data_IF_412827122495
#
_entry.id   IF_412827122495
#
_cell.length_a   1.000
_cell.length_b   1.000
_cell.length_c   1.000
_cell.angle_alpha   90.00
_cell.angle_beta   90.00
_cell.angle_gamma   90.00
#
_symmetry.space_group_name_H-M   'P 1'
#
loop_
_entity.id
_entity.type
_entity.pdbx_description
1 polymer ?
#
# COMPACT_ATOMS: atom_id res chain seq x y z
N UNK A 1 -54.11 20.17 -58.23
CA UNK A 1 -52.78 19.96 -59.21
C UNK A 1 -51.83 19.49 -58.37
N UNK A 2 -51.30 18.37 -58.82
CA UNK A 2 -52.05 16.75 -59.96
C UNK A 2 -51.23 15.63 -59.49
N UNK A 3 -51.96 14.73 -58.65
CA UNK A 3 -51.53 13.18 -58.75
C UNK A 3 -52.44 12.44 -60.02
N UNK A 4 -52.36 11.25 -60.42
CA UNK A 4 -51.87 9.93 -59.60
C UNK A 4 -50.58 9.09 -60.67
N UNK A 5 -50.49 8.15 -60.77
CA UNK A 5 -51.20 6.84 -60.06
C UNK A 5 -50.02 5.94 -59.49
N UNK A 6 -50.39 4.57 -58.87
CA UNK A 6 -49.59 3.46 -58.80
C UNK A 6 -49.91 2.57 -59.27
N UNK A 7 -49.57 1.04 -59.88
CA UNK A 7 -49.82 0.61 -60.40
C UNK A 7 -49.45 -0.93 -61.40
N UNK A 8 -48.78 -1.35 -60.97
CA UNK A 8 -48.90 -2.90 -60.42
C UNK A 8 -48.79 -3.88 -61.86
N UNK A 9 -47.93 -4.90 -62.27
CA UNK A 9 -47.91 -6.23 -62.40
C UNK A 9 -48.80 -6.80 -64.07
N UNK A 10 -47.86 -7.86 -64.36
CA UNK A 10 -48.49 -8.62 -64.87
C UNK A 10 -48.34 -9.90 -66.62
N UNK A 11 -46.98 -10.24 -66.12
CA UNK A 11 -46.98 -11.83 -67.36
C UNK A 11 -46.81 -11.86 -68.77
N UNK A 12 -46.33 -12.35 -69.64
CA UNK A 12 -45.47 -14.01 -69.29
C UNK A 12 -44.92 -14.20 -70.53
N UNK A 13 -44.15 -15.24 -70.80
CA UNK A 13 -43.27 -16.51 -71.44
C UNK A 13 -43.36 -16.30 -72.61
N UNK A 14 -42.37 -17.25 -73.61
CA UNK A 14 -41.25 -18.06 -72.75
C UNK A 14 -40.43 -18.86 -73.98
N UNK A 15 -39.54 -19.74 -73.77
CA UNK A 15 -38.65 -20.51 -74.73
C UNK A 15 -37.53 -19.68 -75.26
N UNK A 16 -36.29 -19.90 -75.95
CA UNK A 16 -35.88 -21.51 -76.18
C UNK A 16 -33.92 -21.15 -76.13
N UNK A 17 -33.34 -22.20 -76.30
CA UNK A 17 -32.82 -23.32 -75.55
C UNK A 17 -31.76 -23.84 -75.42
N UNK A 18 -31.51 -24.43 -74.12
CA UNK A 18 -30.18 -25.51 -74.47
C UNK A 18 -28.95 -25.33 -74.63
N UNK A 19 -27.77 -25.59 -74.26
CA UNK A 19 -27.39 -26.72 -73.67
C UNK A 19 -26.03 -27.38 -73.14
N UNK A 20 -25.90 -28.47 -72.17
CA UNK A 20 -24.57 -29.32 -71.43
C UNK A 20 -23.49 -29.03 -71.17
N UNK A 21 -23.37 -29.18 -70.00
CA UNK A 21 -21.81 -29.39 -68.99
C UNK A 21 -20.98 -30.29 -69.47
N UNK A 22 -20.17 -31.12 -69.02
CA UNK A 22 -19.20 -30.04 -67.86
C UNK A 22 -17.34 -30.93 -68.64
N UNK A 23 -16.30 -30.47 -68.56
CA UNK A 23 -15.27 -30.89 -68.29
C UNK A 23 -14.20 -30.59 -67.37
N UNK A 24 -13.47 -31.01 -66.56
CA UNK A 24 -12.96 -32.06 -66.16
C UNK A 24 -11.98 -32.16 -65.39
N UNK A 25 -11.95 -32.72 -63.93
CA UNK A 25 -10.50 -31.96 -62.96
C UNK A 25 -9.99 -32.94 -63.05
N UNK A 26 -8.39 -32.50 -63.19
CA UNK A 26 -7.24 -33.27 -63.14
C UNK A 26 -7.26 -34.32 -61.79
N UNK A 27 -7.57 -35.03 -61.32
CA UNK A 27 -7.02 -35.57 -60.02
C UNK A 27 -5.49 -36.33 -59.74
N UNK A 28 -4.51 -35.81 -60.84
CA UNK A 28 -3.20 -36.36 -60.33
C UNK A 28 -2.53 -35.27 -60.06
N UNK A 29 -3.33 -33.41 -59.89
CA UNK A 29 -2.25 -32.28 -59.44
C UNK A 29 -2.50 -32.31 -58.13
N UNK A 30 -3.27 -32.48 -57.51
CA UNK A 30 -3.06 -32.28 -56.28
C UNK A 30 -1.86 -33.12 -54.59
N UNK A 31 -1.34 -33.99 -55.61
CA UNK A 31 -0.40 -34.95 -54.80
C UNK A 31 0.91 -34.19 -54.82
N UNK A 32 1.33 -33.05 -55.20
CA UNK A 32 2.80 -32.36 -55.36
C UNK A 32 2.64 -31.37 -54.96
N UNK A 33 1.90 -30.91 -53.93
CA UNK A 33 2.35 -29.08 -53.10
C UNK A 33 2.75 -29.73 -51.54
N UNK A 34 3.95 -30.25 -51.36
CA UNK A 34 4.54 -30.28 -50.28
C UNK A 34 4.45 -29.27 -49.56
N UNK A 35 4.77 -29.25 -48.58
CA UNK A 35 4.79 -28.38 -47.31
C UNK A 35 6.30 -27.59 -47.43
N UNK A 36 5.91 -26.55 -47.79
CA UNK A 36 7.62 -25.21 -47.64
C UNK A 36 7.06 -24.06 -47.04
N UNK A 37 6.10 -24.64 -46.01
CA UNK A 37 6.00 -22.61 -45.36
C UNK A 37 6.61 -23.19 -44.33
N UNK A 38 7.95 -22.00 -44.19
CA UNK A 38 8.77 -22.19 -42.59
C UNK A 38 7.90 -22.19 -41.42
N UNK A 39 8.07 -23.08 -40.53
CA UNK A 39 6.88 -22.50 -39.10
C UNK A 39 8.23 -21.50 -38.49
N UNK A 40 7.72 -20.39 -38.58
CA UNK A 40 8.17 -19.76 -37.26
C UNK A 40 7.66 -20.40 -35.91
N UNK A 41 8.94 -21.16 -35.96
CA UNK A 41 8.07 -21.96 -34.35
C UNK A 41 8.47 -20.81 -33.39
N UNK A 42 7.30 -19.96 -33.40
CA UNK A 42 7.36 -19.62 -31.72
C UNK A 42 8.40 -20.53 -30.74
N UNK A 43 9.12 -20.05 -30.58
CA UNK A 43 9.72 -19.99 -29.40
C UNK A 43 9.51 -20.41 -28.06
N UNK A 44 8.46 -21.28 -27.36
CA UNK A 44 7.70 -21.22 -26.06
C UNK A 44 9.06 -21.02 -25.23
N UNK A 45 9.29 -19.76 -25.06
CA UNK A 45 10.26 -19.44 -23.87
C UNK A 45 9.51 -19.64 -22.53
N UNK A 46 9.98 -20.09 -21.97
CA UNK A 46 8.96 -20.89 -20.33
C UNK A 46 9.01 -19.27 -19.88
N UNK A 47 7.63 -19.00 -19.55
CA UNK A 47 7.16 -17.72 -19.07
C UNK A 47 8.14 -17.20 -17.90
N UNK A 48 8.92 -16.06 -18.28
CA UNK A 48 10.19 -15.58 -17.55
C UNK A 48 9.51 -15.36 -16.08
N UNK A 49 9.51 -16.67 -15.46
CA UNK A 49 9.44 -16.72 -13.98
C UNK A 49 11.39 -16.25 -13.11
N UNK A 50 11.55 -14.64 -13.59
CA UNK A 50 13.04 -14.29 -13.18
C UNK A 50 13.34 -12.83 -13.78
N UNK A 51 12.16 -11.53 -13.57
CA UNK A 51 12.62 -10.76 -13.58
C UNK A 51 11.78 -10.52 -11.73
N UNK A 52 13.29 -10.51 -11.52
CA UNK A 52 13.87 -10.30 -10.26
C UNK A 52 13.04 -9.05 -9.66
N UNK A 53 12.16 -8.97 -8.72
CA UNK A 53 11.54 -7.81 -8.21
C UNK A 53 12.33 -7.25 -7.14
N UNK A 54 13.90 -6.60 -7.50
CA UNK A 54 14.72 -6.26 -6.44
C UNK A 54 14.65 -4.96 -6.70
N UNK A 55 14.01 -4.15 -6.32
CA UNK A 55 13.94 -2.59 -6.37
C UNK A 55 14.68 -2.13 -5.83
N UNK A 56 15.95 -2.23 -5.44
CA UNK A 56 17.37 -1.88 -5.35
C UNK A 56 18.75 -1.70 -5.94
N UNK A 57 18.37 -2.22 -7.17
CA UNK A 57 19.84 -3.03 -8.11
C UNK A 57 20.52 -1.80 -8.65
N UNK A 58 20.21 -1.09 -8.61
CA UNK A 58 21.02 0.65 -9.60
C UNK A 58 21.45 1.55 -9.02
N UNK A 59 21.09 2.42 -7.75
CA UNK A 59 21.46 3.50 -6.88
C UNK A 59 22.04 3.20 -5.80
N UNK A 60 23.58 3.13 -5.41
CA UNK A 60 24.13 2.88 -4.55
C UNK A 60 23.86 4.46 -3.50
N UNK A 61 23.10 3.92 -2.37
CA UNK A 61 22.78 5.15 -1.28
C UNK A 61 21.51 4.62 -0.50
N UNK A 62 21.64 5.00 0.70
CA UNK A 62 20.28 4.72 1.59
C UNK A 62 19.26 5.46 1.11
N UNK A 63 17.93 5.17 1.45
CA UNK A 63 16.47 5.72 0.56
C UNK A 63 16.68 7.24 0.72
N UNK A 64 16.89 7.49 1.90
CA UNK A 64 16.66 8.68 2.93
C UNK A 64 17.71 9.44 3.34
N UNK A 65 18.08 10.36 2.79
CA UNK A 65 19.63 10.82 3.68
C UNK A 65 19.40 11.99 4.58
N UNK A 66 19.12 11.13 6.08
CA UNK A 66 18.67 11.81 7.19
C UNK A 66 19.37 11.35 8.41
N UNK A 67 19.62 11.50 9.75
CA UNK A 67 19.88 11.02 10.61
C UNK A 67 19.20 9.86 11.45
N UNK A 68 20.02 8.85 11.58
CA UNK A 68 19.17 7.89 11.86
C UNK A 68 19.59 7.14 13.61
N UNK A 69 18.78 6.32 13.95
CA UNK A 69 19.07 5.63 15.09
C UNK A 69 20.18 4.81 15.36
N UNK A 70 20.80 4.45 14.23
CA UNK A 70 22.16 3.81 14.02
C UNK A 70 23.05 4.10 13.13
N UNK A 71 23.89 3.79 12.99
CA UNK A 71 25.05 3.70 12.21
C UNK A 71 25.87 4.81 11.76
N UNK A 72 26.46 5.49 10.79
CA UNK A 72 27.08 7.27 10.87
C UNK A 72 26.61 7.99 11.46
N UNK A 73 27.15 9.01 12.51
CA UNK A 73 26.37 9.87 12.87
C UNK A 73 26.67 11.25 11.37
N UNK A 74 25.34 11.96 11.32
CA UNK A 74 25.39 12.87 10.03
C UNK A 74 25.47 14.25 10.92
N UNK A 75 26.54 15.06 10.00
CA UNK A 75 26.86 16.32 10.61
C UNK A 75 25.76 17.60 10.75
N UNK A 76 26.24 18.46 11.53
CA UNK A 76 25.30 19.36 12.25
C UNK A 76 24.72 20.39 11.22
N UNK A 77 24.94 20.16 9.84
CA UNK A 77 24.15 21.13 9.50
C UNK A 77 22.98 20.34 8.42
N UNK A 78 22.36 19.45 8.66
CA UNK A 78 21.52 18.48 8.34
C UNK A 78 20.02 19.37 7.93
N UNK A 79 19.85 19.70 6.67
CA UNK A 79 19.05 20.26 6.21
C UNK A 79 17.85 18.92 5.35
N UNK A 80 16.46 18.72 6.13
CA UNK A 80 15.05 18.00 5.54
C UNK A 80 15.42 18.16 3.77
N UNK A 81 15.74 17.10 3.04
CA UNK A 81 15.27 17.25 1.38
C UNK A 81 13.82 16.80 1.41
N UNK A 82 13.15 16.96 0.38
CA UNK A 82 11.59 16.56 -0.30
C UNK A 82 12.00 15.27 -0.47
N UNK A 83 11.28 13.81 -0.52
CA UNK A 83 11.07 12.93 -0.55
C UNK A 83 11.54 12.41 -1.87
N UNK A 84 12.99 11.82 -2.09
CA UNK A 84 13.18 11.74 -3.88
C UNK A 84 12.50 10.35 -4.68
N UNK A 85 11.86 9.44 -3.77
CA UNK A 85 11.70 7.90 -4.38
C UNK A 85 10.33 7.70 -3.14
N UNK A 86 9.44 6.56 -3.93
CA UNK A 86 8.68 5.98 -2.72
C UNK A 86 9.37 4.78 -2.35
N UNK A 87 8.19 5.18 -0.92
CA UNK A 87 9.23 4.15 0.47
C UNK A 87 7.71 3.33 0.82
N UNK A 88 8.58 2.68 1.42
CA UNK A 88 7.19 1.12 1.80
C UNK A 88 7.66 -0.39 1.74
N UNK A 89 7.02 -1.21 1.33
CA UNK A 89 7.64 -3.10 1.41
C UNK A 89 7.62 -3.07 -0.17
N UNK A 90 8.29 -4.02 -0.64
CA UNK A 90 8.12 -4.40 -1.95
C UNK A 90 7.20 -5.30 -2.22
N UNK A 91 6.29 -5.88 -1.63
CA UNK A 91 5.37 -6.88 -1.62
C UNK A 91 4.24 -6.19 -1.03
N UNK A 92 3.16 -6.45 -1.71
CA UNK A 92 1.57 -6.09 -1.17
C UNK A 92 1.45 -6.70 0.36
N UNK A 93 0.86 -6.26 0.88
CA UNK A 93 0.91 -6.38 2.48
C UNK A 93 -0.27 -7.65 2.93
N UNK A 94 -0.31 -8.38 3.95
CA UNK A 94 -1.12 -9.38 4.10
C UNK A 94 -1.40 -9.91 5.57
N UNK A 95 -2.98 -9.79 6.00
CA UNK A 95 -2.99 -9.90 7.32
C UNK A 95 -2.49 -11.33 8.14
N UNK A 96 -2.19 -10.96 9.08
CA UNK A 96 -1.25 -11.78 9.80
C UNK A 96 0.14 -11.68 9.63
N UNK A 97 0.50 -10.84 8.90
CA UNK A 97 1.97 -10.45 9.01
C UNK A 97 2.75 -9.54 10.26
N UNK A 98 3.56 -9.44 10.13
CA UNK A 98 4.07 -8.43 11.38
C UNK A 98 3.25 -8.37 12.79
N UNK A 99 2.74 -9.56 12.90
CA UNK A 99 2.07 -9.47 14.08
C UNK A 99 3.16 -9.53 15.60
N UNK A 100 4.44 -10.08 15.70
CA UNK A 100 5.35 -9.86 16.53
C UNK A 100 4.71 -11.13 17.97
N UNK A 101 4.07 -11.69 17.66
CA UNK A 101 3.52 -12.44 18.39
C UNK A 101 4.26 -14.00 18.10
N UNK A 102 5.24 -14.24 19.27
CA UNK A 102 5.52 -15.68 19.45
C UNK A 102 4.93 -16.87 19.65
N UNK A 103 4.56 -17.56 18.33
CA UNK A 103 3.75 -18.79 18.45
C UNK A 103 3.70 -20.13 19.06
N UNK A 104 5.40 -19.69 19.55
CA UNK A 104 6.00 -21.32 20.11
C UNK A 104 5.83 -21.19 21.22
N UNK A 105 5.39 -22.67 21.62
CA UNK A 105 5.08 -23.33 22.77
C UNK A 105 6.44 -22.77 24.04
N UNK A 106 5.99 -23.07 25.12
CA UNK A 106 6.68 -22.78 25.98
C UNK A 106 7.70 -24.14 26.07
N UNK A 107 7.62 -25.46 25.63
CA UNK A 107 8.29 -26.59 25.83
C UNK A 107 9.43 -26.20 24.31
N UNK A 108 9.05 -25.55 22.72
CA UNK A 108 9.89 -25.46 22.00
C UNK A 108 10.88 -23.69 22.45
N UNK A 109 10.20 -22.74 22.98
CA UNK A 109 10.86 -21.61 23.79
C UNK A 109 12.27 -22.44 25.08
N UNK A 110 12.24 -23.43 25.52
CA UNK A 110 12.92 -24.02 26.51
C UNK A 110 13.75 -24.92 25.33
N UNK A 111 13.75 -25.41 24.66
CA UNK A 111 14.42 -25.83 23.64
C UNK A 111 15.56 -25.44 22.66
N UNK A 112 14.77 -24.01 22.72
CA UNK A 112 15.39 -23.07 21.71
C UNK A 112 16.48 -22.19 22.86
N UNK A 113 16.46 -22.48 24.28
CA UNK A 113 17.68 -22.12 25.09
C UNK A 113 18.46 -22.97 24.99
N UNK A 114 18.67 -23.86 24.82
CA UNK A 114 20.02 -24.99 24.60
C UNK A 114 20.68 -25.10 23.30
N UNK A 115 19.63 -24.05 22.07
CA UNK A 115 20.30 -24.04 20.85
C UNK A 115 21.69 -22.95 20.46
N UNK A 116 22.35 -23.46 20.28
CA UNK A 116 23.68 -22.25 20.63
C UNK A 116 23.60 -21.20 19.67
N UNK A 117 23.11 -21.26 18.16
CA UNK A 117 23.04 -20.79 17.13
C UNK A 117 21.58 -19.71 17.34
N UNK A 118 20.99 -20.40 18.11
CA UNK A 118 19.77 -18.96 18.29
C UNK A 118 19.92 -18.23 19.25
N UNK A 119 21.11 -18.64 20.26
CA UNK A 119 21.49 -18.01 21.11
C UNK A 119 23.15 -16.97 20.66
N UNK A 120 23.54 -17.35 19.49
CA UNK A 120 24.61 -16.41 18.37
C UNK A 120 24.07 -15.15 17.97
N UNK A 121 22.03 -15.77 17.39
CA UNK A 121 21.57 -15.13 16.75
C UNK A 121 20.74 -13.83 17.44
N UNK A 122 20.11 -14.42 18.99
CA UNK A 122 19.44 -13.33 19.92
C UNK A 122 20.64 -12.68 20.30
N UNK A 123 22.27 -12.78 20.78
CA UNK A 123 22.80 -12.27 21.27
C UNK A 123 23.08 -10.80 20.17
N UNK A 124 23.17 -11.09 19.02
CA UNK A 124 23.73 -10.53 17.77
C UNK A 124 22.45 -9.17 17.95
N UNK A 125 20.94 -9.61 17.70
CA UNK A 125 20.02 -8.70 17.83
C UNK A 125 19.81 -7.85 19.06
N UNK A 126 20.35 -8.47 20.52
CA UNK A 126 20.41 -8.15 21.44
C UNK A 126 21.28 -6.71 21.92
N UNK A 127 22.38 -7.08 21.30
CA UNK A 127 23.81 -6.08 21.32
C UNK A 127 22.96 -4.80 20.19
N UNK A 128 22.86 -5.32 19.19
CA UNK A 128 22.27 -3.81 18.30
C UNK A 128 21.58 -3.48 18.92
N UNK A 129 20.38 -3.55 19.68
CA UNK A 129 19.36 -3.15 20.13
C UNK A 129 19.83 -2.02 21.57
N UNK A 130 20.80 -2.69 22.28
CA UNK A 130 21.70 -2.14 23.54
C UNK A 130 22.92 -1.01 21.89
N UNK A 131 23.14 -1.52 21.67
CA UNK A 131 24.37 -0.40 21.03
C UNK A 131 23.61 0.80 20.24
N UNK A 132 22.14 0.50 19.77
CA UNK A 132 21.35 1.69 19.80
C UNK A 132 21.37 2.94 20.90
N UNK A 133 21.94 3.91 21.12
CA UNK A 133 22.05 4.86 22.21
C UNK A 133 20.69 5.45 21.93
N UNK A 134 20.00 5.56 23.38
CA UNK A 134 18.64 5.40 23.11
C UNK A 134 18.63 6.93 22.79
N UNK A 135 19.03 7.96 23.35
CA UNK A 135 19.78 9.30 23.31
C UNK A 135 20.18 9.35 22.00
N UNK A 136 20.46 8.86 20.37
CA UNK A 136 20.30 8.74 19.62
C UNK A 136 19.30 9.86 18.91
N UNK A 137 18.02 9.69 18.68
CA UNK A 137 16.43 10.33 18.08
C UNK A 137 16.57 11.03 19.08
N UNK A 138 17.14 11.83 20.38
CA UNK A 138 16.66 12.61 21.09
C UNK A 138 17.45 13.51 20.31
N UNK A 139 19.19 13.07 20.47
CA UNK A 139 19.97 14.19 19.46
C UNK A 139 19.69 14.51 18.23
N UNK A 140 18.79 13.73 17.37
CA UNK A 140 18.50 13.64 16.11
C UNK A 140 17.61 14.85 16.26
N UNK A 141 16.66 15.46 17.25
CA UNK A 141 15.41 16.33 17.55
C UNK A 141 16.47 17.71 17.03
N UNK A 142 17.63 17.95 17.64
CA UNK A 142 18.36 19.24 17.37
C UNK A 142 18.41 20.00 15.75
N UNK A 143 17.73 18.94 15.19
CA UNK A 143 17.63 19.28 13.34
C UNK A 143 16.58 19.30 13.58
N UNK A 144 15.80 20.47 12.68
CA UNK A 144 14.46 20.92 12.17
C UNK A 144 13.56 20.24 13.21
N UNK A 145 13.66 20.21 14.68
CA UNK A 145 12.30 19.36 15.53
C UNK A 145 12.68 17.86 15.46
N UNK A 146 13.40 16.68 14.43
CA UNK A 146 13.68 15.58 14.45
C UNK A 146 12.76 15.41 12.80
N UNK A 147 12.36 16.77 12.47
CA UNK A 147 12.16 15.91 10.71
C UNK A 147 12.81 15.06 10.12
N UNK A 148 12.29 14.23 9.20
CA UNK A 148 13.58 13.40 8.62
C UNK A 148 13.43 13.50 6.97
N UNK A 149 12.35 13.70 6.24
CA UNK A 149 11.84 14.98 5.03
C UNK A 149 11.47 15.42 5.03
N UNK A 150 10.85 16.19 3.79
CA UNK A 150 10.05 17.25 3.15
C UNK A 150 8.74 16.44 2.59
N UNK A 151 7.88 16.59 2.58
CA UNK A 151 6.46 15.82 1.83
C UNK A 151 6.67 15.72 0.74
N UNK A 152 6.46 15.28 -0.39
CA UNK A 152 6.54 15.83 -1.94
C UNK A 152 5.45 16.93 -1.72
N UNK A 153 5.09 17.34 -2.97
CA UNK A 153 4.30 18.41 -3.73
C UNK A 153 3.30 17.41 -4.60
N UNK A 154 3.56 16.16 -4.74
CA UNK A 154 2.55 15.50 -5.97
C UNK A 154 2.54 14.23 -5.32
N UNK A 155 1.49 13.68 -5.16
CA UNK A 155 1.38 12.16 -5.23
C UNK A 155 2.60 11.13 -6.30
N UNK A 156 3.10 10.33 -5.49
CA UNK A 156 3.60 9.04 -6.52
C UNK A 156 2.99 8.31 -7.26
N UNK A 157 3.34 8.11 -8.35
CA UNK A 157 2.70 6.90 -9.16
C UNK A 157 2.21 5.48 -8.68
N UNK A 158 0.83 5.05 -8.97
CA UNK A 158 0.75 3.70 -8.20
C UNK A 158 1.74 2.82 -8.73
N UNK A 159 1.97 2.91 -10.13
CA UNK A 159 2.87 1.65 -10.57
C UNK A 159 4.10 1.98 -9.98
N UNK A 160 4.64 2.47 -9.14
CA UNK A 160 6.04 2.84 -8.76
C UNK A 160 6.26 2.75 -6.89
N UNK A 161 4.49 2.73 -6.30
CA UNK A 161 4.57 3.20 -5.53
C UNK A 161 4.91 1.73 -4.45
N UNK A 162 5.76 1.72 -3.44
CA UNK A 162 5.80 0.63 -2.73
C UNK A 162 4.38 0.80 -1.85
N UNK A 163 4.27 -0.66 -0.85
CA UNK A 163 3.16 -0.76 0.29
C UNK A 163 3.53 -0.62 1.47
N UNK A 164 1.95 -0.16 2.19
CA UNK A 164 2.38 -0.02 3.81
C UNK A 164 2.60 -1.42 4.03
N UNK A 165 3.17 -1.73 5.24
CA UNK A 165 3.10 -2.55 6.02
C UNK A 165 1.73 -2.89 6.83
N UNK A 166 1.51 -4.61 6.53
CA UNK A 166 0.63 -4.85 7.71
C UNK A 166 1.32 -4.28 9.10
N UNK A 167 0.12 -4.15 9.94
CA UNK A 167 0.61 -3.82 11.11
C UNK A 167 -0.60 -4.47 12.33
N UNK A 168 -0.25 -4.72 13.73
CA UNK A 168 -1.31 -5.41 14.25
C UNK A 168 -1.05 -5.03 15.68
N UNK A 169 -2.44 -4.32 16.16
CA UNK A 169 -2.47 -3.97 17.33
C UNK A 169 -3.99 -3.85 17.90
N UNK A 170 -4.18 -3.15 19.50
CA UNK A 170 -5.56 -3.48 19.73
C UNK A 170 -6.19 -2.03 19.37
N UNK A 171 -7.66 -1.90 19.37
CA UNK A 171 -8.36 -0.98 18.67
C UNK A 171 -8.66 -0.62 19.93
N UNK A 172 -9.40 0.38 20.23
CA UNK A 172 -10.50 1.58 21.40
C UNK A 172 -11.70 0.64 21.54
N UNK A 173 -11.98 -0.17 20.58
CA UNK A 173 -13.22 -0.98 20.67
C UNK A 173 -13.78 -1.17 21.97
N UNK A 174 -14.95 -1.74 22.67
CA UNK A 174 -15.55 -2.01 23.87
C UNK A 174 -15.69 -3.61 24.42
N UNK A 175 -16.33 -4.14 23.09
CA UNK A 175 -17.08 -5.16 23.29
C UNK A 175 -16.01 -6.14 22.87
N UNK A 176 -15.04 -5.75 21.69
CA UNK A 176 -14.12 -6.85 21.08
C UNK A 176 -12.70 -5.93 21.75
N UNK A 177 -11.59 -7.05 22.72
CA UNK A 177 -10.14 -6.85 22.95
C UNK A 177 -8.98 -7.38 22.21
N UNK A 178 -9.38 -8.26 21.28
CA UNK A 178 -8.53 -8.76 20.22
C UNK A 178 -7.82 -7.75 19.60
N UNK A 179 -6.70 -7.65 19.08
CA UNK A 179 -5.86 -7.10 18.84
C UNK A 179 -6.25 -7.52 16.48
N UNK A 180 -6.11 -6.01 16.42
CA UNK A 180 -6.39 -6.45 14.89
C UNK A 180 -5.46 -6.16 13.62
N UNK A 181 -5.56 -6.62 12.36
CA UNK A 181 -4.81 -6.43 11.40
C UNK A 181 -5.09 -5.01 10.93
N UNK A 182 -4.46 -3.96 10.14
CA UNK A 182 -4.86 -2.88 9.62
C UNK A 182 -4.56 -3.16 8.43
N UNK A 183 -4.25 -3.99 7.20
CA UNK A 183 -4.70 -4.50 6.10
C UNK A 183 -6.24 -4.10 5.95
N UNK A 184 -7.00 -5.13 6.39
CA UNK A 184 -8.25 -5.09 5.36
C UNK A 184 -8.66 -3.68 6.48
N UNK A 185 -8.77 -3.09 7.03
CA UNK A 185 -9.43 -1.68 7.13
C UNK A 185 -8.53 -1.15 6.21
N UNK A 186 -7.48 -0.97 5.36
CA UNK A 186 -7.22 -0.26 4.72
C UNK A 186 -6.89 -0.24 3.24
N UNK A 187 -7.62 -1.53 3.13
CA UNK A 187 -8.39 -2.16 1.63
C UNK A 187 -9.22 -1.77 1.09
N UNK A 188 -9.54 -1.29 -0.16
CA UNK A 188 -10.50 -0.48 -0.92
C UNK A 188 -10.84 0.83 -0.84
N UNK A 189 -10.18 1.44 0.19
CA UNK A 189 -10.01 3.22 0.74
C UNK A 189 -8.78 3.67 0.36
N UNK A 190 -9.02 5.24 0.64
CA UNK A 190 -7.81 6.43 0.36
C UNK A 190 -7.76 6.40 1.94
N UNK A 191 -6.87 6.15 2.93
CA UNK A 191 -6.46 6.26 4.38
C UNK A 191 -5.16 6.79 4.55
N UNK A 192 -5.67 7.65 5.42
CA UNK A 192 -4.60 9.22 6.02
C UNK A 192 -4.23 7.95 7.19
N UNK A 193 -2.87 7.70 7.38
CA UNK A 193 -2.60 6.82 8.38
C UNK A 193 -1.67 7.65 9.10
N UNK A 194 -1.54 8.31 10.39
CA UNK A 194 -0.54 8.59 11.61
C UNK A 194 0.11 7.92 12.50
N UNK A 195 1.29 7.76 12.24
CA UNK A 195 2.12 6.86 13.33
C UNK A 195 2.97 7.92 14.34
N UNK A 196 2.70 7.44 15.54
CA UNK A 196 3.45 8.53 16.40
C UNK A 196 3.59 7.51 17.73
N UNK A 197 5.01 7.82 18.78
CA UNK A 197 5.01 6.49 19.53
C UNK A 197 4.87 7.65 21.45
N UNK A 198 4.54 9.12 20.94
CA UNK A 198 4.66 10.17 22.59
C UNK A 198 3.08 10.84 22.19
N UNK A 199 2.95 11.99 23.50
CA UNK A 199 2.08 13.22 22.43
C UNK A 199 2.87 14.31 22.12
N UNK A 200 3.65 14.38 21.90
CA UNK A 200 4.90 15.47 20.99
C UNK A 200 4.86 15.00 19.89
N UNK A 201 4.71 13.58 19.65
CA UNK A 201 4.69 13.10 18.05
C UNK A 201 3.65 12.98 17.51
N UNK A 202 2.37 12.61 18.85
CA UNK A 202 0.67 13.07 18.74
C UNK A 202 0.53 14.53 17.95
N UNK A 203 0.86 15.38 18.43
CA UNK A 203 1.23 16.80 18.58
C UNK A 203 1.65 16.76 16.98
N UNK A 204 2.75 16.76 16.64
CA UNK A 204 3.42 16.43 15.54
C UNK A 204 2.49 16.36 14.16
N UNK A 205 1.85 15.03 14.41
CA UNK A 205 1.36 14.42 13.65
C UNK A 205 0.06 15.04 13.60
N UNK A 206 -0.66 15.50 14.50
CA UNK A 206 -1.36 16.61 14.39
C UNK A 206 -1.52 17.61 13.47
N UNK A 207 -0.39 18.38 13.18
CA UNK A 207 -0.44 19.64 12.62
C UNK A 207 -0.60 19.29 11.27
N UNK A 208 -0.78 17.92 10.66
CA UNK A 208 -0.83 17.74 9.21
C UNK A 208 -2.42 17.21 9.31
N UNK A 209 -3.32 17.00 10.07
CA UNK A 209 -4.76 16.65 10.07
C UNK A 209 -5.64 16.70 10.95
N UNK A 210 -5.28 17.59 11.64
CA UNK A 210 -6.09 18.28 12.88
C UNK A 210 -6.78 19.56 12.00
N UNK A 211 -8.00 19.34 12.02
CA UNK A 211 -9.31 20.76 11.37
C UNK A 211 -8.73 22.23 11.39
N UNK A 212 -8.05 22.08 12.76
CA UNK A 212 -8.01 23.56 12.89
C UNK A 212 -6.78 24.21 11.73
N UNK A 213 -5.20 22.96 11.59
CA UNK A 213 -4.53 22.89 10.56
C UNK A 213 -4.52 22.76 9.40
N UNK A 214 -5.46 21.79 9.10
CA UNK A 214 -5.60 21.27 7.42
C UNK A 214 -7.28 21.05 7.52
N UNK A 215 -8.07 22.31 6.87
CA UNK A 215 -9.72 22.05 7.18
C UNK A 215 -10.11 21.57 5.97
N UNK A 216 -9.60 21.73 4.86
CA UNK A 216 -9.59 20.97 3.37
C UNK A 216 -9.41 19.72 3.46
N UNK A 217 -8.44 18.94 4.79
CA UNK A 217 -8.17 17.63 4.44
C UNK A 217 -9.93 17.21 4.97
N UNK A 218 -10.43 17.71 6.07
CA UNK A 218 -11.57 17.76 6.88
C UNK A 218 -13.00 17.56 5.70
N UNK A 219 -13.01 18.86 4.82
CA UNK A 219 -13.77 18.50 3.57
C UNK A 219 -13.80 17.63 2.89
N UNK A 220 -12.46 16.96 2.74
CA UNK A 220 -12.64 15.95 1.47
C UNK A 220 -13.01 14.47 2.18
N UNK A 221 -12.79 14.36 3.81
CA UNK A 221 -13.28 13.15 4.50
C UNK A 221 -14.67 13.42 4.82
N UNK A 222 -15.36 14.37 5.40
CA UNK A 222 -16.86 14.55 5.63
C UNK A 222 -17.49 14.39 4.25
N UNK A 223 -17.00 14.68 2.92
CA UNK A 223 -17.82 14.77 1.69
C UNK A 223 -17.82 12.88 1.25
N UNK A 224 -16.71 12.60 1.72
CA UNK A 224 -16.48 11.04 0.93
C UNK A 224 -15.88 9.70 2.21
N UNK A 225 -16.70 10.09 3.23
CA UNK A 225 -16.71 9.24 4.51
C UNK A 225 -16.67 7.89 4.49
N UNK A 226 -17.30 7.08 3.09
CA UNK A 226 -17.45 5.53 2.80
C UNK A 226 -15.71 5.51 2.03
N UNK A 227 -15.21 6.72 1.36
CA UNK A 227 -13.90 5.77 0.77
C UNK A 227 -13.38 6.45 1.14
N UNK A 228 -12.84 7.26 1.96
CA UNK A 228 -11.92 7.71 2.93
C UNK A 228 -11.93 7.70 4.01
N UNK A 229 -10.82 7.62 5.06
CA UNK A 229 -10.66 7.95 6.07
C UNK A 229 -9.39 8.32 6.81
N UNK A 230 -9.37 8.81 8.31
CA UNK A 230 -7.75 8.88 9.23
C UNK A 230 -7.96 7.13 10.29
N UNK A 231 -6.58 7.04 10.29
CA UNK A 231 -6.52 5.93 10.83
C UNK A 231 -4.99 6.42 11.61
N UNK A 232 -5.15 6.01 12.94
CA UNK A 232 -4.22 6.64 13.89
C UNK A 232 -3.54 5.64 14.83
N UNK A 233 -2.41 5.34 14.75
CA UNK A 233 -1.25 4.28 14.80
C UNK A 233 -0.40 4.82 16.48
N UNK A 234 -0.53 4.18 17.40
CA UNK A 234 0.45 4.53 18.73
C UNK A 234 1.09 3.67 18.71
N UNK A 235 2.11 3.71 18.37
CA UNK A 235 3.66 2.42 18.22
C UNK A 235 4.22 2.76 19.46
N UNK A 236 4.07 1.75 20.71
CA UNK A 236 4.86 1.75 21.76
C UNK A 236 5.76 0.46 21.88
N UNK A 237 6.85 0.36 22.11
CA UNK A 237 7.81 -1.20 22.42
C UNK A 237 7.52 -1.55 23.45
N UNK A 238 8.06 -0.39 24.55
CA UNK A 238 7.85 -0.06 25.99
C UNK A 238 6.64 -0.59 26.38
N UNK A 239 6.50 -1.96 27.19
CA UNK A 239 5.06 -2.66 27.89
C UNK A 239 4.57 -1.77 28.87
N UNK A 240 5.54 -1.25 29.68
CA UNK A 240 5.38 -0.33 31.11
C UNK A 240 4.52 0.86 30.36
N UNK A 241 4.92 1.78 29.22
CA UNK A 241 4.01 2.91 28.77
C UNK A 241 2.81 2.41 27.87
N UNK A 242 3.08 1.24 27.17
CA UNK A 242 1.67 0.51 26.33
C UNK A 242 0.81 0.17 27.37
N UNK A 243 0.96 -0.34 29.04
CA UNK A 243 0.31 -0.47 29.97
C UNK A 243 -0.12 0.16 30.73
N UNK A 244 0.22 1.90 30.43
CA UNK A 244 0.24 3.12 30.69
C UNK A 244 -1.23 3.79 30.02
N UNK A 245 -0.44 3.59 28.74
CA UNK A 245 -1.99 3.91 27.68
C UNK A 245 -3.31 3.31 27.54
N UNK A 246 -3.43 1.68 28.17
CA UNK A 246 -4.25 1.01 28.59
C UNK A 246 -5.07 1.50 29.82
N UNK A 247 -4.35 2.11 30.55
CA UNK A 247 -5.43 2.71 32.24
C UNK A 247 -5.79 3.42 31.07
N UNK A 248 -5.53 4.62 30.85
CA UNK A 248 -6.13 5.96 30.10
C UNK A 248 -6.43 5.72 28.78
N UNK A 249 -6.81 4.24 28.61
CA UNK A 249 -7.67 4.00 27.32
C UNK A 249 -9.62 4.96 27.56
N UNK A 250 -9.90 4.68 28.44
CA UNK A 250 -11.43 5.44 29.13
C UNK A 250 -10.96 6.89 28.72
N UNK A 251 -9.78 7.64 29.01
CA UNK A 251 -9.81 9.25 28.34
C UNK A 251 -9.34 9.41 26.69
N UNK A 252 -8.85 9.05 26.81
CA UNK A 252 -8.23 8.21 25.01
C UNK A 252 -9.79 8.14 24.00
N UNK A 253 -10.43 7.48 24.59
CA UNK A 253 -11.80 7.14 23.76
C UNK A 253 -12.73 8.50 24.07
N UNK A 254 -12.85 9.27 24.80
CA UNK A 254 -13.63 10.52 24.69
C UNK A 254 -12.88 11.65 23.59
N UNK A 255 -11.89 11.63 23.30
CA UNK A 255 -10.72 11.88 22.08
C UNK A 255 -11.68 11.50 20.43
N UNK A 256 -12.03 10.63 20.72
CA UNK A 256 -12.60 10.29 19.65
C UNK A 256 -14.09 9.73 18.96
N UNK A 257 -14.37 10.08 17.99
CA UNK A 257 -15.99 9.50 17.84
C UNK A 257 -15.84 7.89 18.04
N UNK A 258 -17.44 7.39 18.73
CA UNK A 258 -17.65 5.84 18.61
C UNK A 258 -17.35 4.51 17.29
N UNK A 259 -17.58 5.95 16.37
CA UNK A 259 -17.44 5.07 15.22
C UNK A 259 -15.85 5.02 14.21
N UNK A 260 -14.88 5.79 14.82
CA UNK A 260 -13.80 5.91 14.68
C UNK A 260 -12.51 4.84 16.00
N UNK A 261 -13.54 4.00 16.39
CA UNK A 261 -12.54 3.65 18.00
C UNK A 261 -12.08 1.98 17.24
N UNK A 262 -12.52 1.55 16.25
CA UNK A 262 -11.61 0.55 14.98
C UNK A 262 -10.72 0.90 14.14
N UNK A 263 -10.31 2.31 14.38
CA UNK A 263 -9.40 3.10 13.19
C UNK A 263 -8.21 3.84 14.56
N UNK A 264 -8.23 3.55 15.59
CA UNK A 264 -7.07 3.93 16.48
C UNK A 264 -6.67 2.45 16.58
N UNK A 265 -5.51 2.05 16.56
CA UNK A 265 -4.39 1.06 17.02
C UNK A 265 -3.12 1.64 17.77
N UNK A 266 -3.33 0.53 19.23
CA UNK A 266 -2.36 0.49 20.02
C UNK A 266 -1.05 -0.82 19.18
N UNK A 267 0.10 -0.30 18.54
CA UNK A 267 0.43 -1.48 18.49
C UNK A 267 2.16 -1.44 19.03
N UNK A 268 2.34 -2.84 19.74
CA UNK A 268 3.21 -2.95 20.60
C UNK A 268 5.14 -3.68 19.80
N UNK A 269 4.25 -3.88 18.97
CA UNK A 269 5.87 -5.21 18.54
C UNK A 269 5.01 -5.32 16.80
N UNK A 270 5.84 -6.23 15.68
CA UNK A 270 5.76 -6.29 14.25
C UNK A 270 6.74 -5.19 13.80
N UNK A 271 6.58 -3.93 14.10
CA UNK A 271 7.27 -3.12 13.15
C UNK A 271 9.18 -3.40 13.88
N UNK A 272 9.61 -4.03 12.64
CA UNK A 272 10.80 -4.15 12.41
C UNK A 272 11.92 -3.19 12.22
N UNK A 273 13.32 -3.37 12.54
CA UNK A 273 13.94 -1.81 11.67
C UNK A 273 13.73 -2.12 10.00
N UNK A 274 13.86 -3.28 9.29
CA UNK A 274 13.54 -3.02 7.68
C UNK A 274 12.11 -2.34 7.63
N UNK A 275 10.91 -2.67 8.03
CA UNK A 275 10.11 -1.98 8.43
C UNK A 275 10.27 -0.25 8.41
N UNK A 276 11.04 -0.28 9.47
CA UNK A 276 11.57 1.23 9.55
C UNK A 276 11.81 2.07 8.57
N UNK A 277 12.97 1.63 7.89
CA UNK A 277 13.81 2.26 7.78
C UNK A 277 13.30 2.25 5.98
N UNK A 278 12.47 1.32 5.46
CA UNK A 278 11.84 0.76 4.28
C UNK A 278 10.24 1.92 4.26
N UNK A 279 9.76 2.46 5.18
CA UNK A 279 8.04 3.59 5.14
C UNK A 279 9.33 4.55 5.61
N UNK A 280 10.35 4.94 5.87
CA UNK A 280 11.20 6.17 6.35
C UNK A 280 10.51 6.46 7.81
N UNK A 281 10.40 5.59 8.47
CA UNK A 281 10.08 6.36 10.16
C UNK A 281 11.49 5.83 11.06
N UNK A 282 12.37 6.99 10.70
CA UNK A 282 13.84 6.47 10.96
C UNK A 282 13.93 7.37 12.30
N UNK A 283 13.31 8.35 13.03
CA UNK A 283 13.37 8.36 14.44
C UNK A 283 12.22 8.00 15.24
N UNK A 284 12.37 7.66 16.01
CA UNK A 284 11.40 7.04 17.09
C UNK A 284 10.40 7.82 17.75
N UNK A 285 10.73 9.25 17.70
CA UNK A 285 10.52 10.09 18.75
C UNK A 285 9.33 11.28 17.81
N UNK A 286 9.40 11.19 16.80
CA UNK A 286 8.42 12.05 15.97
C UNK A 286 6.75 11.84 15.37
N UNK A 287 6.43 11.97 14.60
CA UNK A 287 4.94 11.98 14.11
C UNK A 287 5.56 11.76 12.96
N UNK A 288 5.11 10.96 11.64
CA UNK A 288 5.01 10.86 10.61
C UNK A 288 3.05 10.54 10.27
N UNK A 289 3.11 10.82 8.62
CA UNK A 289 1.87 11.09 8.79
C UNK A 289 1.87 9.98 7.23
N UNK A 290 0.96 8.85 6.67
CA UNK A 290 1.35 8.77 5.31
C UNK A 290 -0.29 8.88 4.47
N UNK A 291 -0.12 9.01 3.10
CA UNK A 291 -1.13 8.47 2.33
C UNK A 291 -1.35 7.32 1.65
N UNK A 292 -2.29 6.36 1.87
CA UNK A 292 -2.04 5.32 1.35
C UNK A 292 -3.72 5.22 0.38
N UNK A 293 -2.94 4.20 -0.50
CA UNK A 293 -4.37 3.82 -1.54
C UNK A 293 -5.06 2.56 -0.95
N UNK A 294 -5.94 2.40 -2.22
CA UNK A 294 -6.89 1.57 -1.84
C UNK A 294 -6.12 0.13 -1.90
N UNK A 295 -4.95 -0.30 -2.82
CA UNK A 295 -4.36 -1.07 -2.91
C UNK A 295 -2.99 -1.00 -1.73
N UNK A 296 -3.33 -0.69 -0.73
CA UNK A 296 -2.44 -0.63 0.48
C UNK A 296 -1.21 0.21 -0.13
N UNK A 297 -0.78 1.16 -1.09
CA UNK A 297 0.61 1.37 -1.36
C UNK A 297 0.50 2.73 -0.87
N UNK A 298 1.47 2.90 -0.57
CA UNK A 298 2.29 4.66 0.27
C UNK A 298 2.41 5.52 -1.25
N UNK A 299 1.44 6.74 -0.99
CA UNK A 299 1.32 7.49 -2.45
C UNK A 299 1.81 8.63 -1.96
N UNK A 300 1.88 8.97 -0.82
CA UNK A 300 2.54 9.81 -0.08
C UNK A 300 2.89 10.29 1.53
N UNK A 301 4.26 10.98 1.71
CA UNK A 301 4.95 10.79 3.24
C UNK A 301 5.24 12.06 4.03
N UNK A 302 4.72 12.32 5.16
CA UNK A 302 4.89 13.51 5.98
C UNK A 302 5.93 13.00 7.22
N UNK A 303 6.53 13.35 7.56
CA UNK A 303 7.68 13.72 8.60
C UNK A 303 7.64 14.68 9.54
N UNK A 304 7.28 14.53 11.19
CA UNK A 304 7.48 15.71 12.44
C UNK A 304 6.67 16.73 11.96
N UNK A 305 7.03 17.77 12.14
CA UNK A 305 5.86 19.27 12.01
C UNK A 305 5.52 19.39 10.38
N UNK A 306 4.17 19.51 10.49
CA UNK A 306 3.60 19.94 8.70
C UNK A 306 4.69 21.44 8.32
N UNK A 307 4.37 21.55 7.15
CA UNK A 307 4.43 23.22 6.36
C UNK A 307 3.01 23.18 5.65
N UNK A 308 2.67 24.51 5.66
CA UNK A 308 1.49 24.43 4.91
C UNK A 308 1.45 24.46 3.15
N UNK A 309 2.18 23.92 2.66
CA UNK A 309 2.26 23.72 1.63
C UNK A 309 1.99 21.91 1.43
N UNK A 310 3.05 21.09 2.26
CA UNK A 310 2.49 19.67 2.68
C UNK A 310 0.77 19.52 3.03
N UNK A 311 0.32 20.22 3.65
CA UNK A 311 -0.63 20.27 4.33
C UNK A 311 -2.11 20.79 3.38
N UNK A 312 -1.33 21.46 1.95
CA UNK A 312 -2.26 21.35 0.99
C UNK A 312 -1.74 20.37 -0.38
N UNK A 313 -1.29 19.55 -0.06
CA UNK A 313 -0.28 18.57 -1.03
C UNK A 313 -1.18 17.22 -0.05
N UNK A 314 -1.53 17.13 1.17
CA UNK A 314 -2.05 15.95 1.79
C UNK A 314 -3.33 15.81 1.10
N UNK A 315 -4.20 17.09 1.23
CA UNK A 315 -5.27 17.32 1.08
C UNK A 315 -5.57 17.09 -0.21
N UNK A 316 -5.39 17.70 -1.42
CA UNK A 316 -5.31 17.51 -2.39
C UNK A 316 -4.92 16.16 -2.98
N UNK A 317 -4.17 15.64 -2.34
CA UNK A 317 -3.60 13.93 -2.18
C UNK A 317 -4.77 13.03 -2.24
N UNK A 318 -5.31 13.13 -1.01
CA UNK A 318 -6.23 12.38 -1.01
C UNK A 318 -7.85 12.55 -1.89
N UNK A 319 -8.10 13.73 -1.57
CA UNK A 319 -9.02 14.00 -2.77
C UNK A 319 -8.63 13.08 -3.95
N UNK A 320 -7.32 13.26 -4.50
CA UNK A 320 -7.14 12.53 -5.75
C UNK A 320 -7.10 10.97 -5.77
N UNK A 321 -6.93 10.46 -4.53
CA UNK A 321 -6.92 8.67 -4.71
C UNK A 321 -8.41 8.64 -4.14
N UNK A 322 -9.64 9.19 -4.12
CA UNK A 322 -10.73 8.91 -4.03
C UNK A 322 -11.23 9.26 -5.38
N UNK A 323 -10.69 9.73 -6.29
CA UNK A 323 -11.52 10.40 -7.43
C UNK A 323 -10.49 9.00 -8.38
N UNK A 324 -9.30 8.56 -7.69
CA UNK A 324 -8.51 7.12 -8.43
C UNK A 324 -9.74 5.76 -8.09
N UNK A 325 -9.96 5.74 -6.43
CA UNK A 325 -11.12 5.10 -6.31
C UNK A 325 -12.59 4.84 -7.40
N UNK A 326 -13.31 5.80 -7.50
CA UNK A 326 -14.22 5.86 -8.21
C UNK A 326 -14.19 5.72 -9.20
N UNK A 327 -13.07 6.06 -10.08
CA UNK A 327 -12.75 5.88 -11.64
C UNK A 327 -12.20 4.04 -11.70
N UNK A 328 -11.61 3.78 -10.90
CA UNK A 328 -11.42 2.00 -10.88
C UNK A 328 -12.76 1.25 -10.73
N UNK A 329 -13.12 1.57 -9.61
CA UNK A 329 -15.32 1.41 -9.61
C UNK A 329 -15.87 0.85 -10.79
N UNK A 330 -15.91 2.22 -11.57
CA UNK A 330 -16.39 2.50 -12.81
C UNK A 330 -15.65 1.37 -13.46
N UNK A 331 -14.34 1.04 -13.34
CA UNK A 331 -14.11 0.00 -14.80
C UNK A 331 -14.94 -1.39 -14.93
N UNK A 332 -14.56 -2.44 -15.86
CA UNK A 332 -15.22 -3.76 -15.81
C UNK A 332 -14.50 -4.68 -14.74
N UNK A 333 -15.02 -5.61 -14.38
CA UNK A 333 -14.35 -6.28 -12.89
C UNK A 333 -12.96 -6.73 -13.43
N UNK A 334 -13.36 -7.55 -14.66
CA UNK A 334 -11.85 -8.11 -15.93
C UNK A 334 -10.45 -7.51 -15.62
N UNK A 335 -10.74 -5.77 -15.69
CA UNK A 335 -9.59 -4.70 -16.01
C UNK A 335 -9.06 -4.25 -14.51
N UNK A 336 -10.13 -4.98 -13.27
CA UNK A 336 -9.42 -3.76 -11.64
C UNK A 336 -8.47 -4.63 -11.14
N UNK A 337 -7.32 -3.92 -11.03
CA UNK A 337 -6.45 -4.76 -10.00
C UNK A 337 -7.03 -5.52 -9.04
N UNK A 338 -6.78 -6.86 -8.22
CA UNK A 338 -7.18 -7.28 -7.25
C UNK A 338 -6.67 -6.57 -5.94
N UNK A 339 -7.39 -6.23 -4.87
CA UNK A 339 -7.39 -6.19 -3.75
C UNK A 339 -6.49 -6.86 -2.80
N UNK A 340 -5.71 -5.94 -1.92
CA UNK A 340 -4.77 -7.18 -0.64
C UNK A 340 -5.85 -7.66 0.42
N UNK A 341 -5.63 -8.68 0.86
CA UNK A 341 -6.66 -9.17 1.79
C UNK A 341 -7.44 -9.33 1.83
N UNK A 342 -8.30 -9.43 0.84
CA UNK A 342 -9.97 -9.59 0.81
C UNK A 342 -9.61 -11.10 0.36
N UNK A 343 -9.92 -11.90 0.58
CA UNK A 343 -10.53 -13.38 0.01
C UNK A 343 -11.27 -13.17 -1.59
N UNK A 344 -10.50 -13.63 -2.53
CA UNK A 344 -10.96 -14.10 -3.66
C UNK A 344 -12.77 -14.75 -3.77
N UNK A 345 -13.65 -14.14 -3.59
CA UNK A 345 -14.83 -15.22 -4.00
C UNK A 345 -14.51 -15.71 -5.45
N UNK A 346 -14.02 -17.16 -5.98
CA UNK A 346 -13.63 -17.55 -6.86
C UNK A 346 -15.37 -18.05 -6.68
N UNK A 347 -16.40 -17.85 -8.18
CA UNK A 347 -17.27 -18.41 -8.58
C UNK A 347 -16.46 -19.86 -9.09
N UNK A 348 -16.91 -20.81 -7.53
CA UNK A 348 -17.18 -22.49 -8.04
C UNK A 348 -18.59 -22.35 -9.33
N UNK A 349 -18.47 -22.12 -10.10
CA UNK A 349 -19.13 -22.30 -11.56
C UNK A 349 -19.26 -23.62 -11.92
N UNK A 350 -20.46 -24.31 -11.79
CA UNK A 350 -20.84 -25.90 -12.14
C UNK A 350 -19.91 -26.99 -11.24
#
# INVERSE_FOLDING_TARGET
MSSPRLGLAVASFASRQSLSSPLATCVYCQWRRGFTASALQARTEPPASGTSMDPKSHIPGTPIEAPRSYGKRVDENFTPKPLPRPIGMPLPPRPGENTGIDTRSLKQRKEDFGDYEKHIARRKELTAKISRPYFRDWGNLQFHKGKSFIAPPRLFKAELSLFFPNLYGETLVKTDKTPRDTTPLLTGKASVVSIYSSQWAEQQAATFVSKESNPALHDVLDKNGDLAQMININYEDNKGKAWLVKLFRGSLRKRFAEKDWDKYFLVQRGITDDIRESIGLLNSKVGYTYLVDHHCRIRWAGSGLSHPEENASLAKGLARLVEEIKRDAARPAAAREPLPGKPHIEKQSA
#
